data_IF_631022270635
#
_entry.id   IF_631022270635
#
_cell.length_a   1.000
_cell.length_b   1.000
_cell.length_c   1.000
_cell.angle_alpha   90.00
_cell.angle_beta   90.00
_cell.angle_gamma   90.00
#
_symmetry.space_group_name_H-M   'P 1'
#
loop_
_entity.id
_entity.type
_entity.pdbx_description
1 polymer ?
#
# COMPACT_ATOMS: atom_id res chain seq x y z
N UNK A 1 52.99 -42.49 -1.74
CA UNK A 1 51.98 -42.14 -3.07
C UNK A 1 51.76 -40.93 -2.81
N UNK A 2 52.38 -40.09 -3.88
CA UNK A 2 51.47 -38.58 -4.50
C UNK A 2 50.04 -38.86 -4.72
N UNK A 3 49.04 -38.33 -4.24
CA UNK A 3 47.80 -38.08 -4.46
C UNK A 3 47.40 -36.52 -4.95
N UNK A 4 48.33 -35.76 -5.87
CA UNK A 4 47.48 -34.40 -6.44
C UNK A 4 46.48 -34.29 -7.66
N UNK A 5 45.37 -34.38 -6.93
CA UNK A 5 44.15 -33.66 -7.66
C UNK A 5 43.23 -33.00 -6.76
N UNK A 6 43.01 -31.89 -7.04
CA UNK A 6 42.23 -30.88 -6.18
C UNK A 6 41.24 -30.82 -7.98
N UNK A 7 40.11 -31.49 -7.45
CA UNK A 7 39.19 -31.61 -8.38
C UNK A 7 38.82 -29.87 -8.49
N UNK A 8 39.23 -29.21 -9.44
CA UNK A 8 38.33 -27.90 -9.71
C UNK A 8 37.14 -27.88 -10.22
N UNK A 9 36.01 -27.91 -9.48
CA UNK A 9 34.70 -28.11 -9.98
C UNK A 9 34.61 -27.12 -11.56
N UNK A 10 34.16 -28.07 -12.24
CA UNK A 10 33.77 -26.92 -13.48
C UNK A 10 32.30 -26.73 -13.61
N UNK A 11 31.45 -27.02 -12.23
CA UNK A 11 30.20 -26.83 -12.56
C UNK A 11 29.53 -25.53 -12.62
N UNK A 12 30.44 -25.14 -12.06
CA UNK A 12 29.82 -22.97 -12.00
C UNK A 12 30.18 -22.41 -13.26
N UNK A 13 28.85 -22.60 -14.35
CA UNK A 13 28.42 -21.66 -15.50
C UNK A 13 29.53 -20.06 -14.94
N UNK A 14 30.32 -20.30 -15.42
CA UNK A 14 31.11 -18.53 -15.83
C UNK A 14 30.22 -17.13 -16.40
N UNK A 15 29.57 -17.14 -15.03
CA UNK A 15 29.17 -15.60 -15.72
C UNK A 15 29.71 -14.44 -17.04
N UNK A 16 29.23 -14.30 -17.65
CA UNK A 16 29.42 -13.50 -18.42
C UNK A 16 30.09 -12.20 -18.35
N UNK A 17 31.06 -11.64 -18.38
CA UNK A 17 31.85 -10.68 -18.26
C UNK A 17 30.78 -9.58 -18.71
N UNK A 18 28.93 -9.30 -18.78
CA UNK A 18 28.93 -8.58 -19.29
C UNK A 18 29.73 -7.15 -19.41
N UNK A 19 30.33 -6.46 -20.25
CA UNK A 19 30.14 -4.85 -19.89
C UNK A 19 29.54 -4.63 -19.43
N UNK A 20 29.06 -4.34 -18.24
CA UNK A 20 28.22 -3.55 -17.69
C UNK A 20 28.45 -1.81 -18.06
N UNK A 21 28.19 -1.12 -18.80
CA UNK A 21 28.18 0.81 -18.74
C UNK A 21 27.27 0.28 -17.37
N UNK A 22 27.96 1.16 -16.29
CA UNK A 22 27.47 1.11 -14.97
C UNK A 22 27.36 2.58 -15.22
N UNK A 23 25.97 3.11 -15.79
CA UNK A 23 24.97 4.58 -15.60
C UNK A 23 24.59 4.50 -14.39
N UNK A 24 25.23 5.26 -13.72
CA UNK A 24 24.69 6.05 -12.68
C UNK A 24 23.32 6.52 -12.50
N UNK A 25 21.86 5.35 -11.79
CA UNK A 25 20.48 6.02 -12.18
C UNK A 25 20.55 7.12 -11.36
N UNK A 26 20.74 7.56 -10.29
CA UNK A 26 20.92 8.97 -9.83
C UNK A 26 21.49 9.93 -10.75
N UNK A 27 22.68 10.26 -10.81
CA UNK A 27 23.22 11.09 -11.78
C UNK A 27 22.23 11.87 -13.04
N UNK A 28 21.90 10.25 -14.32
CA UNK A 28 20.94 10.79 -14.75
C UNK A 28 19.38 10.83 -14.58
N UNK A 29 19.02 10.32 -13.15
CA UNK A 29 17.66 11.23 -12.92
C UNK A 29 17.88 12.62 -12.95
N UNK A 30 19.04 13.08 -12.23
CA UNK A 30 18.45 14.70 -11.88
C UNK A 30 19.51 15.54 -13.30
N UNK A 31 19.79 14.54 -13.87
CA UNK A 31 20.30 14.97 -15.38
C UNK A 31 18.81 15.29 -16.01
N UNK A 32 17.77 13.89 -16.28
CA UNK A 32 16.66 14.60 -16.98
C UNK A 32 15.82 15.12 -16.41
N UNK A 33 15.43 15.45 -15.10
CA UNK A 33 14.83 16.64 -14.73
C UNK A 33 15.84 18.18 -14.93
N UNK A 34 16.43 17.89 -15.10
CA UNK A 34 16.86 19.38 -15.85
C UNK A 34 17.05 19.50 -16.89
N UNK A 35 17.08 18.56 -17.93
CA UNK A 35 16.24 18.55 -19.04
C UNK A 35 15.03 19.00 -19.56
N UNK A 36 14.62 18.52 -18.73
CA UNK A 36 12.88 18.36 -18.90
C UNK A 36 12.71 20.17 -18.34
N UNK A 37 13.16 20.42 -17.02
CA UNK A 37 12.96 22.04 -16.84
C UNK A 37 13.25 23.05 -18.10
N UNK A 38 14.26 22.78 -18.51
CA UNK A 38 15.13 23.43 -19.63
C UNK A 38 14.49 23.54 -21.10
N UNK A 39 13.88 22.44 -21.42
CA UNK A 39 13.15 21.88 -22.57
C UNK A 39 12.09 22.88 -22.69
N UNK A 40 11.03 23.02 -21.30
CA UNK A 40 9.92 23.35 -21.23
C UNK A 40 9.99 24.69 -21.14
N UNK A 41 11.01 25.33 -20.81
CA UNK A 41 11.22 27.23 -20.93
C UNK A 41 11.23 27.53 -22.27
N UNK A 42 10.78 28.62 -22.67
CA UNK A 42 10.67 29.54 -24.03
C UNK A 42 12.16 29.88 -24.33
N UNK A 43 12.92 29.90 -23.20
CA UNK A 43 14.32 30.27 -23.67
C UNK A 43 15.55 29.22 -24.26
N UNK A 44 14.95 27.83 -24.29
CA UNK A 44 15.65 27.10 -24.55
C UNK A 44 15.96 27.51 -26.59
N UNK A 45 14.66 27.92 -27.10
CA UNK A 45 13.98 27.63 -28.26
C UNK A 45 14.68 28.94 -28.99
N UNK A 46 14.83 30.44 -28.05
CA UNK A 46 15.21 31.32 -27.81
C UNK A 46 16.25 31.31 -28.41
N UNK A 47 17.51 30.74 -27.91
CA UNK A 47 19.41 30.28 -27.72
C UNK A 47 19.49 29.79 -29.11
N UNK A 48 18.58 29.25 -28.95
CA UNK A 48 18.55 27.67 -30.16
C UNK A 48 18.77 28.80 -31.58
N UNK A 49 17.54 29.50 -31.87
CA UNK A 49 17.77 30.21 -32.94
C UNK A 49 18.23 31.43 -33.12
N UNK A 50 19.24 31.95 -31.58
CA UNK A 50 19.81 33.07 -31.75
C UNK A 50 21.19 32.76 -32.71
N UNK A 51 21.20 31.25 -32.02
CA UNK A 51 22.73 30.39 -32.36
C UNK A 51 22.67 30.14 -33.90
N UNK A 52 21.20 29.59 -34.69
CA UNK A 52 21.32 29.88 -35.76
C UNK A 52 21.39 30.90 -36.82
N UNK A 53 20.83 32.52 -35.85
CA UNK A 53 20.71 33.40 -36.99
C UNK A 53 22.10 33.78 -36.85
N UNK A 54 22.95 33.78 -35.44
CA UNK A 54 24.54 34.60 -35.64
C UNK A 54 24.80 33.87 -36.62
N UNK A 55 25.11 32.28 -36.77
CA UNK A 55 25.51 31.29 -37.83
C UNK A 55 25.59 31.88 -38.84
N UNK A 56 24.12 32.30 -39.41
CA UNK A 56 23.60 32.49 -40.93
C UNK A 56 24.01 33.81 -41.54
N UNK A 57 24.42 34.59 -40.46
CA UNK A 57 24.87 36.16 -40.09
C UNK A 57 26.85 36.18 -40.02
N UNK A 58 27.68 35.15 -39.67
CA UNK A 58 28.88 35.42 -40.03
C UNK A 58 29.29 34.60 -40.79
N UNK A 59 28.22 33.25 -41.87
CA UNK A 59 28.32 33.05 -43.20
C UNK A 59 28.35 34.25 -44.08
N UNK A 60 27.32 35.03 -44.02
CA UNK A 60 26.99 35.88 -44.72
C UNK A 60 28.12 37.07 -44.57
N UNK A 61 28.94 37.20 -43.33
CA UNK A 61 29.98 38.14 -43.70
C UNK A 61 31.06 37.51 -43.67
N UNK A 62 31.22 36.40 -43.88
CA UNK A 62 32.15 35.56 -44.17
C UNK A 62 32.61 35.15 -45.98
N UNK A 63 31.58 35.84 -46.67
CA UNK A 63 31.00 35.37 -47.80
C UNK A 63 32.67 36.13 -48.84
N UNK A 64 33.19 37.00 -47.78
CA UNK A 64 34.17 37.49 -48.58
C UNK A 64 35.62 36.24 -48.74
N UNK A 65 35.29 35.35 -47.68
CA UNK A 65 36.60 34.36 -48.16
C UNK A 65 36.35 32.72 -48.47
N UNK A 66 34.78 32.86 -48.47
CA UNK A 66 34.11 31.64 -49.52
C UNK A 66 34.45 30.40 -48.61
N UNK A 67 34.23 30.38 -47.38
CA UNK A 67 34.57 29.93 -46.08
C UNK A 67 33.11 28.40 -45.97
N UNK A 68 31.77 28.90 -46.38
CA UNK A 68 30.90 27.52 -46.39
C UNK A 68 29.80 28.51 -47.71
N UNK A 69 30.11 27.95 -48.82
CA UNK A 69 29.64 28.70 -49.98
C UNK A 69 28.12 27.89 -49.80
N UNK A 70 26.86 28.41 -50.58
CA UNK A 70 25.46 27.93 -50.66
C UNK A 70 25.35 26.80 -50.90
N UNK A 71 24.71 25.46 -50.39
CA UNK A 71 23.75 25.48 -49.57
C UNK A 71 24.61 25.00 -47.32
N UNK A 72 25.09 26.22 -46.86
CA UNK A 72 26.01 25.96 -45.96
C UNK A 72 26.05 24.60 -45.49
N UNK A 73 27.10 23.69 -45.90
CA UNK A 73 27.22 22.26 -45.81
C UNK A 73 27.76 21.90 -44.11
N UNK A 74 28.43 22.76 -43.73
CA UNK A 74 28.51 22.48 -42.17
C UNK A 74 27.96 22.73 -41.42
N UNK A 75 26.72 23.69 -41.47
CA UNK A 75 25.38 23.67 -40.70
C UNK A 75 24.27 22.69 -40.78
N UNK A 76 24.73 22.08 -42.04
CA UNK A 76 23.61 21.03 -41.67
C UNK A 76 24.07 19.47 -41.88
N UNK A 77 25.74 19.62 -41.95
CA UNK A 77 26.04 18.74 -41.16
C UNK A 77 26.56 18.72 -39.84
N UNK A 78 26.27 19.72 -38.95
CA UNK A 78 26.50 19.86 -37.77
C UNK A 78 25.20 19.59 -36.65
N UNK A 79 23.74 19.91 -37.39
CA UNK A 79 22.79 19.93 -36.79
C UNK A 79 22.25 18.00 -37.75
N UNK A 80 22.82 17.76 -38.46
CA UNK A 80 22.41 15.78 -38.73
C UNK A 80 23.68 15.19 -37.44
N UNK A 81 24.47 15.89 -37.01
CA UNK A 81 24.81 15.06 -36.08
C UNK A 81 24.84 15.16 -34.98
N UNK A 82 24.02 16.49 -34.52
CA UNK A 82 22.85 16.89 -33.47
C UNK A 82 21.27 15.92 -33.22
N UNK A 83 20.95 15.63 -34.06
CA UNK A 83 20.24 15.05 -34.11
C UNK A 83 19.86 13.57 -34.14
N UNK A 84 21.42 12.77 -34.62
CA UNK A 84 22.02 11.78 -34.93
C UNK A 84 22.57 11.43 -33.34
N UNK A 85 22.84 12.31 -32.15
CA UNK A 85 23.23 12.23 -31.18
C UNK A 85 22.31 11.98 -30.39
N UNK A 86 21.16 12.77 -30.58
CA UNK A 86 19.89 12.92 -29.85
C UNK A 86 19.04 11.75 -29.42
N UNK A 87 18.95 10.97 -30.61
CA UNK A 87 18.37 9.38 -30.87
C UNK A 87 18.91 8.64 -29.60
N UNK A 88 20.17 8.40 -29.42
CA UNK A 88 20.72 7.30 -27.92
C UNK A 88 19.83 8.06 -26.48
N UNK A 89 20.37 9.60 -26.29
CA UNK A 89 20.14 9.79 -25.59
C UNK A 89 18.45 9.80 -24.86
N UNK A 90 18.01 9.97 -26.02
CA UNK A 90 16.52 10.01 -26.03
C UNK A 90 15.81 8.24 -25.93
N UNK A 91 16.25 7.99 -26.65
CA UNK A 91 15.97 5.97 -26.03
C UNK A 91 16.70 5.52 -24.80
N UNK A 92 17.44 6.09 -23.92
CA UNK A 92 18.04 5.94 -23.04
C UNK A 92 16.98 6.24 -21.66
N UNK A 93 16.51 7.59 -22.41
CA UNK A 93 15.31 8.67 -21.28
C UNK A 93 14.15 7.62 -20.93
N UNK A 94 13.68 7.20 -22.70
CA UNK A 94 12.71 6.60 -22.44
C UNK A 94 12.55 5.51 -21.88
N UNK A 95 13.63 4.16 -21.82
CA UNK A 95 13.18 3.06 -21.10
C UNK A 95 13.17 3.50 -19.76
N UNK A 96 14.11 4.23 -19.21
CA UNK A 96 14.01 4.64 -18.14
C UNK A 96 12.50 5.06 -17.46
N UNK A 97 11.87 5.68 -18.18
CA UNK A 97 10.61 6.48 -17.91
C UNK A 97 9.66 5.26 -17.89
N UNK A 98 10.21 4.52 -18.84
CA UNK A 98 9.03 3.44 -19.13
C UNK A 98 9.33 2.28 -17.36
N UNK A 99 10.67 2.19 -17.78
CA UNK A 99 10.85 1.06 -16.09
C UNK A 99 10.04 1.80 -14.40
N UNK A 100 10.14 3.03 -14.21
CA UNK A 100 9.37 3.95 -13.48
C UNK A 100 8.39 3.71 -13.54
N UNK A 101 7.37 4.07 -14.68
CA UNK A 101 5.68 4.37 -15.05
C UNK A 101 5.31 2.98 -14.66
N UNK A 102 6.06 1.52 -15.12
CA UNK A 102 6.40 0.38 -14.69
C UNK A 102 5.66 0.43 -13.54
N UNK A 103 7.21 0.27 -12.63
CA UNK A 103 6.69 0.15 -10.91
C UNK A 103 5.45 0.82 -10.67
N UNK A 104 5.57 1.80 -10.82
CA UNK A 104 4.43 3.09 -10.20
C UNK A 104 2.94 2.64 -10.69
N UNK A 105 2.64 1.91 -11.72
CA UNK A 105 1.34 0.83 -12.17
C UNK A 105 1.31 -0.22 -11.17
N UNK A 106 2.14 -1.05 -10.97
CA UNK A 106 2.32 -2.26 -10.13
C UNK A 106 2.53 -1.94 -8.49
N UNK A 107 2.68 -1.08 -8.03
CA UNK A 107 2.54 -0.10 -6.71
C UNK A 107 0.80 0.25 -6.75
N UNK A 108 0.47 0.77 -7.71
CA UNK A 108 -0.83 1.49 -7.75
C UNK A 108 -2.08 0.82 -7.49
N UNK A 109 -1.49 -1.08 -8.63
CA UNK A 109 -2.30 -2.35 -8.73
C UNK A 109 -2.51 -2.81 -7.23
N UNK A 110 -1.15 -3.10 -6.69
CA UNK A 110 -1.23 -3.74 -5.23
C UNK A 110 -2.00 -2.31 -4.00
N UNK A 111 -2.09 -1.48 -3.76
CA UNK A 111 -2.40 -0.56 -2.86
C UNK A 111 -3.88 -0.67 -3.58
N UNK A 112 -4.94 -0.27 -4.64
CA UNK A 112 -5.87 -0.84 -5.09
C UNK A 112 -6.63 -2.09 -4.57
N UNK A 113 -5.62 -2.86 -4.88
CA UNK A 113 -6.23 -4.74 -4.69
C UNK A 113 -6.20 -4.67 -3.05
N UNK A 114 -4.98 -4.19 -2.11
CA UNK A 114 -4.80 -3.68 -0.57
C UNK A 114 -6.65 -3.37 -0.03
N UNK A 115 -6.73 -1.99 -0.93
CA UNK A 115 -7.62 -1.20 -0.21
C UNK A 115 -9.26 -1.55 -0.71
N UNK A 116 -9.48 -2.80 -1.92
CA UNK A 116 -9.76 -3.76 -2.04
C UNK A 116 -10.44 -4.27 -0.74
N UNK A 117 -9.32 -4.79 -0.47
CA UNK A 117 -9.64 -5.92 0.71
C UNK A 117 -10.47 -5.29 2.47
N UNK A 118 -9.74 -4.51 2.31
CA UNK A 118 -9.72 -3.74 4.23
C UNK A 118 -11.11 -3.46 3.39
N UNK A 119 -11.44 -2.01 2.93
CA UNK A 119 -12.95 -2.38 2.31
C UNK A 119 -14.07 -3.25 2.35
N UNK A 120 -14.01 -4.72 1.89
CA UNK A 120 -14.53 -5.98 1.94
C UNK A 120 -14.29 -6.32 3.51
N UNK A 121 -13.75 -6.60 4.02
CA UNK A 121 -13.47 -6.47 5.79
C UNK A 121 -14.33 -5.47 6.17
N UNK A 122 -13.83 -4.66 6.29
CA UNK A 122 -14.78 -3.63 6.99
C UNK A 122 -16.48 -3.54 6.60
N UNK A 123 -16.66 -4.04 5.30
CA UNK A 123 -18.00 -4.19 4.89
C UNK A 123 -18.95 -5.28 6.05
N UNK A 124 -18.06 -6.30 5.83
CA UNK A 124 -18.04 -7.76 6.75
C UNK A 124 -18.30 -7.24 8.26
N UNK A 125 -17.23 -6.76 8.92
CA UNK A 125 -17.41 -6.05 10.20
C UNK A 125 -18.53 -5.46 10.67
N UNK A 126 -19.01 -4.32 9.48
CA UNK A 126 -19.90 -3.46 9.89
C UNK A 126 -21.14 -4.55 9.67
N UNK A 127 -21.48 -5.40 8.63
CA UNK A 127 -22.22 -6.43 8.81
C UNK A 127 -22.85 -7.11 9.97
N UNK A 128 -21.31 -7.56 10.88
CA UNK A 128 -21.84 -8.34 11.75
C UNK A 128 -21.98 -7.80 12.87
N UNK A 129 -21.36 -6.23 13.28
CA UNK A 129 -21.48 -5.40 13.84
C UNK A 129 -23.21 -5.25 13.95
N UNK A 130 -24.06 -4.80 12.55
CA UNK A 130 -24.94 -4.55 12.44
C UNK A 130 -25.87 -5.69 13.24
N UNK A 131 -25.86 -6.91 12.51
CA UNK A 131 -26.35 -7.96 13.18
C UNK A 131 -26.77 -8.11 14.72
N UNK A 132 -25.52 -8.09 15.34
CA UNK A 132 -24.91 -8.59 17.34
C UNK A 132 -25.68 -6.94 17.55
N UNK A 133 -25.74 -5.96 16.91
CA UNK A 133 -26.65 -5.09 17.43
C UNK A 133 -28.31 -5.34 17.48
N UNK A 134 -28.42 -5.57 16.14
CA UNK A 134 -29.82 -5.61 16.06
C UNK A 134 -30.76 -6.60 17.23
N UNK A 135 -29.82 -7.82 17.64
CA UNK A 135 -30.01 -8.33 18.85
C UNK A 135 -30.06 -7.73 20.23
N UNK A 136 -29.26 -6.77 20.10
CA UNK A 136 -29.21 -6.76 21.60
C UNK A 136 -29.81 -5.72 21.67
N UNK A 137 -30.46 -4.07 20.31
CA UNK A 137 -31.32 -3.27 20.87
C UNK A 137 -32.36 -3.91 20.25
N UNK A 138 -33.04 -4.89 20.33
CA UNK A 138 -34.72 -5.33 19.84
C UNK A 138 -35.49 -4.16 21.14
N UNK A 139 -36.36 -3.68 20.45
CA UNK A 139 -38.01 -2.96 20.59
C UNK A 139 -38.01 -3.12 22.09
N UNK A 140 -38.14 -4.93 22.09
CA UNK A 140 -38.76 -5.28 23.49
C UNK A 140 -37.66 -4.84 24.84
N UNK A 141 -36.17 -5.17 24.23
CA UNK A 141 -35.24 -5.30 25.73
C UNK A 141 -35.26 -3.63 25.90
N UNK A 142 -35.43 -2.33 24.98
CA UNK A 142 -35.36 -1.55 25.40
C UNK A 142 -36.74 -0.71 26.09
N UNK A 143 -37.77 -1.80 25.57
CA UNK A 143 -39.29 -1.33 26.39
C UNK A 143 -38.92 -1.90 27.68
N UNK A 144 -38.68 -3.38 27.67
CA UNK A 144 -38.75 -3.77 28.83
C UNK A 144 -37.79 -3.09 30.20
N UNK A 145 -36.30 -2.56 29.76
CA UNK A 145 -35.63 -1.60 30.85
C UNK A 145 -36.17 -0.26 30.48
N UNK A 146 -36.89 0.57 30.32
CA UNK A 146 -37.69 2.16 30.09
C UNK A 146 -38.57 1.26 31.25
N UNK A 147 -39.26 0.43 31.21
CA UNK A 147 -40.63 0.21 31.64
C UNK A 147 -40.24 -0.10 33.28
N UNK A 148 -38.43 -1.13 33.18
CA UNK A 148 -38.27 -1.40 34.14
C UNK A 148 -37.65 -0.16 35.02
N UNK A 149 -37.13 0.74 34.59
CA UNK A 149 -36.39 2.25 35.24
C UNK A 149 -37.85 3.03 35.66
N UNK A 150 -38.86 2.86 34.70
CA UNK A 150 -40.22 3.71 35.02
C UNK A 150 -41.03 2.71 36.18
N UNK A 151 -41.18 1.53 36.92
CA UNK A 151 -41.45 1.25 37.50
C UNK A 151 -40.67 0.90 38.72
N UNK A 152 -38.80 1.82 38.94
CA UNK A 152 -38.09 2.11 39.71
C UNK A 152 -38.20 3.43 40.38
N UNK A 153 -38.57 4.15 39.27
CA UNK A 153 -38.70 5.45 39.44
C UNK A 153 -40.44 5.60 40.38
N UNK A 154 -41.35 5.10 39.75
CA UNK A 154 -42.27 4.84 40.28
C UNK A 154 -42.88 4.14 41.59
N UNK A 155 -42.17 2.97 41.81
CA UNK A 155 -41.63 2.16 43.03
C UNK A 155 -40.97 2.66 44.33
N UNK A 156 -40.55 4.05 44.27
CA UNK A 156 -39.83 4.67 45.28
C UNK A 156 -40.45 5.22 46.41
N UNK A 157 -41.86 4.68 46.73
CA UNK A 157 -42.96 5.22 47.68
C UNK A 157 -43.68 3.53 48.21
N UNK A 158 -43.82 2.82 48.25
CA UNK A 158 -44.16 1.22 49.15
C UNK A 158 -43.18 0.43 49.47
N UNK A 159 -42.43 0.37 50.82
CA UNK A 159 -42.17 -0.62 51.20
C UNK A 159 -42.39 -0.13 53.00
N UNK A 160 -44.15 -0.78 53.62
CA UNK A 160 -44.14 -0.69 54.86
C UNK A 160 -45.82 -1.55 54.43
N UNK A 161 -45.53 -2.15 55.41
CA UNK A 161 -47.06 -2.99 55.87
C UNK A 161 -47.13 -4.42 54.78
N UNK A 162 -46.30 -5.80 55.40
CA UNK A 162 -47.34 -6.67 55.86
C UNK A 162 -46.42 -7.64 56.55
N UNK A 163 -46.03 -7.42 57.65
CA UNK A 163 -46.38 -8.00 58.25
C UNK A 163 -46.94 -8.56 60.31
N UNK A 164 -48.05 -9.93 59.50
CA UNK A 164 -48.51 -9.98 60.98
C UNK A 164 -49.58 -11.02 60.64
N UNK A 165 -49.75 -12.11 60.20
CA UNK A 165 -50.50 -13.39 61.01
C UNK A 165 -50.50 -14.69 60.30
N UNK A 166 -49.67 -15.12 61.43
CA UNK A 166 -49.54 -16.35 61.92
C UNK A 166 -51.44 -17.11 62.20
N UNK A 167 -51.57 -18.23 61.87
CA UNK A 167 -51.24 -19.62 62.19
C UNK A 167 -51.04 -20.86 61.57
N UNK A 168 -51.02 -22.38 61.23
CA UNK A 168 -50.63 -22.93 62.85
C UNK A 168 -49.49 -23.91 62.89
N UNK A 169 -49.42 -24.62 63.97
CA UNK A 169 -48.82 -25.80 63.79
C UNK A 169 -49.11 -26.60 63.27
N UNK A 170 -49.53 -27.73 62.44
CA UNK A 170 -50.54 -29.13 62.24
C UNK A 170 -50.20 -29.37 61.11
N UNK A 171 -48.92 -29.80 60.99
CA UNK A 171 -48.50 -30.46 59.04
C UNK A 171 -47.28 -31.09 59.26
N UNK A 172 -46.79 -31.75 60.33
CA UNK A 172 -45.38 -32.08 60.68
C UNK A 172 -45.36 -33.37 61.79
N UNK A 173 -46.33 -34.06 61.34
CA UNK A 173 -46.18 -35.70 62.09
C UNK A 173 -46.62 -36.53 61.31
N UNK A 174 -46.09 -37.14 60.54
CA UNK A 174 -46.38 -38.57 60.25
C UNK A 174 -45.56 -39.03 58.66
N UNK A 175 -44.34 -39.33 58.75
CA UNK A 175 -43.48 -39.78 57.84
C UNK A 175 -42.91 -41.09 58.84
N UNK A 176 -43.07 -42.34 58.47
CA UNK A 176 -42.55 -43.35 59.29
C UNK A 176 -40.98 -44.31 58.72
N UNK A 177 -40.52 -43.59 58.44
CA UNK A 177 -39.25 -44.09 57.62
C UNK A 177 -37.69 -44.39 58.16
N UNK A 178 -37.89 -45.71 59.31
CA UNK A 178 -37.17 -46.66 58.86
C UNK A 178 -35.99 -46.23 60.59
N UNK A 179 -36.23 -46.17 61.16
CA UNK A 179 -34.82 -46.63 62.43
C UNK A 179 -34.84 -48.36 62.58
N UNK A 180 -33.75 -48.82 61.72
CA UNK A 180 -32.76 -50.55 61.96
C UNK A 180 -31.60 -49.86 61.89
N UNK A 181 -30.75 -49.56 62.99
CA UNK A 181 -29.33 -50.06 63.59
C UNK A 181 -28.51 -50.90 62.35
N UNK A 182 -27.48 -50.42 62.12
CA UNK A 182 -26.32 -51.20 62.67
C UNK A 182 -26.19 -52.33 63.10
N UNK A 183 -25.63 -52.79 61.37
CA UNK A 183 -24.55 -54.28 62.29
C UNK A 183 -23.31 -54.14 61.27
N UNK A 184 -22.48 -54.22 61.86
CA UNK A 184 -21.04 -54.45 61.56
C UNK A 184 -20.56 -55.71 60.83
N UNK A 185 -19.57 -54.94 59.91
CA UNK A 185 -18.49 -55.91 59.37
C UNK A 185 -17.17 -55.13 59.47
N UNK A 186 -16.33 -55.01 60.64
CA UNK A 186 -14.95 -54.65 60.24
C UNK A 186 -14.18 -56.31 59.73
N UNK A 187 -13.17 -55.87 59.44
CA UNK A 187 -12.10 -57.01 58.89
C UNK A 187 -11.84 -57.81 57.84
N UNK A 188 -10.68 -57.88 57.21
CA UNK A 188 -9.73 -58.26 56.22
C UNK A 188 -9.73 -58.28 55.10
#
# INVERSE_FOLDING_TARGET
MPELTSRRRLDQPRAPRRWAIDVDPEAFGRFSERLARFLGTGKFLFWQTLIVVVWICLNLFALSLQWDPYPFILLNLAFSTQAAYAAPLILLAQNRQDDRDRISLEEDRARAAQTKADTEFMARELAALRIAVGEVATRDYLRSELDRLRAEMAGGKKRDKHRKSSPSAEDIRDDPRWDDEETVTQKS
#
